data_IF_929405552504
#
_entry.id   IF_929405552504
#
_cell.length_a   1.000
_cell.length_b   1.000
_cell.length_c   1.000
_cell.angle_alpha   90.00
_cell.angle_beta   90.00
_cell.angle_gamma   90.00
#
_symmetry.space_group_name_H-M   'P 1'
#
loop_
_entity.id
_entity.type
_entity.pdbx_description
1 polymer ?
#
# COMPACT_ATOMS: atom_id res chain seq x y z
N UNK A 1 45.04 27.65 -0.66
CA UNK A 1 44.21 28.11 1.21
C UNK A 1 43.04 26.78 1.59
N UNK A 2 43.55 25.73 1.67
CA UNK A 2 42.20 24.38 1.89
C UNK A 2 41.25 25.23 3.22
N UNK A 3 40.12 25.91 2.91
CA UNK A 3 39.57 26.30 3.80
C UNK A 3 39.06 25.09 4.39
N UNK A 4 39.08 25.54 5.93
CA UNK A 4 38.69 23.83 6.90
C UNK A 4 36.97 24.25 6.52
N UNK A 5 36.94 22.84 6.11
CA UNK A 5 35.58 22.64 6.16
C UNK A 5 34.51 23.12 7.06
N UNK A 6 32.93 23.35 6.77
CA UNK A 6 32.38 23.54 7.94
C UNK A 6 32.22 22.60 8.41
N UNK A 7 31.79 21.76 9.87
CA UNK A 7 31.52 20.41 10.66
C UNK A 7 30.73 20.83 11.57
N UNK A 8 29.09 20.21 11.29
CA UNK A 8 27.84 20.63 12.47
C UNK A 8 27.73 19.48 12.66
N UNK A 9 26.77 19.50 13.51
CA UNK A 9 26.60 18.16 15.08
C UNK A 9 25.15 18.33 14.24
N UNK A 10 24.87 16.80 13.53
CA UNK A 10 23.19 16.81 13.39
C UNK A 10 22.54 17.03 14.18
N UNK A 11 21.09 16.41 14.31
CA UNK A 11 19.97 16.64 14.40
C UNK A 11 18.74 17.06 13.89
N UNK A 12 17.83 17.65 14.07
CA UNK A 12 16.75 18.39 13.31
C UNK A 12 17.45 18.91 11.76
N UNK A 13 16.53 19.08 11.08
CA UNK A 13 17.11 19.64 9.35
C UNK A 13 17.00 21.11 10.02
N UNK A 14 15.97 21.43 10.55
CA UNK A 14 15.98 22.88 10.86
C UNK A 14 16.95 23.64 12.10
N UNK A 15 17.55 22.74 12.38
CA UNK A 15 18.43 23.26 13.83
C UNK A 15 19.98 23.05 12.98
N UNK A 16 19.63 22.95 11.96
CA UNK A 16 21.43 22.89 11.20
C UNK A 16 21.69 24.29 11.18
N UNK A 17 23.17 24.41 11.32
CA UNK A 17 23.69 25.92 11.57
C UNK A 17 23.85 26.03 9.70
N UNK A 18 23.64 27.65 9.43
CA UNK A 18 24.10 28.09 8.13
C UNK A 18 25.99 27.63 7.50
N UNK A 19 25.78 27.22 6.26
CA UNK A 19 26.74 26.86 5.51
C UNK A 19 27.74 25.73 6.01
N UNK A 20 27.06 24.99 6.68
CA UNK A 20 27.55 23.37 7.10
C UNK A 20 27.80 22.51 5.89
N UNK A 21 29.16 21.97 5.76
CA UNK A 21 29.05 20.96 4.58
C UNK A 21 29.43 19.67 5.02
N UNK A 22 29.81 19.79 6.11
CA UNK A 22 29.73 18.24 6.86
C UNK A 22 29.03 17.77 8.06
N UNK A 23 28.31 16.88 8.13
CA UNK A 23 27.25 16.52 9.37
C UNK A 23 27.99 15.14 10.04
N UNK A 24 28.40 15.66 11.49
CA UNK A 24 28.82 14.34 12.35
C UNK A 24 28.00 13.88 13.52
N UNK A 25 28.80 13.05 14.38
CA UNK A 25 28.72 12.88 15.41
C UNK A 25 27.09 12.25 16.09
N UNK A 26 25.84 12.69 15.01
CA UNK A 26 24.38 12.37 15.10
C UNK A 26 23.58 12.34 13.71
N UNK A 27 22.83 11.59 13.46
CA UNK A 27 22.08 11.46 12.58
C UNK A 27 21.32 13.14 12.18
N UNK A 28 21.22 13.14 11.22
CA UNK A 28 20.25 14.26 10.20
C UNK A 28 18.85 13.72 10.28
N UNK A 29 17.60 14.60 10.92
CA UNK A 29 16.67 14.04 11.27
C UNK A 29 15.47 14.93 10.55
N UNK A 30 14.71 14.19 10.27
CA UNK A 30 13.32 14.80 9.02
C UNK A 30 12.20 14.36 9.66
N UNK A 31 11.69 14.96 10.80
CA UNK A 31 10.26 14.84 11.29
C UNK A 31 9.18 15.15 11.36
N UNK A 32 7.87 14.82 10.97
CA UNK A 32 6.66 15.28 10.77
C UNK A 32 6.42 15.95 9.63
N UNK A 33 5.28 16.64 9.71
CA UNK A 33 4.09 17.18 8.37
C UNK A 33 5.21 18.11 8.19
N UNK A 34 6.11 17.89 6.90
CA UNK A 34 6.84 18.64 6.28
C UNK A 34 5.88 19.12 4.76
N UNK A 35 4.75 19.97 5.14
CA UNK A 35 4.20 21.13 3.87
C UNK A 35 4.81 21.01 3.02
N UNK A 36 4.59 21.04 2.14
CA UNK A 36 5.10 21.76 0.47
C UNK A 36 3.87 22.72 0.31
N UNK A 37 3.69 23.86 1.91
CA UNK A 37 2.51 24.56 1.38
C UNK A 37 3.04 25.41 0.19
N UNK A 38 2.28 25.30 -1.09
CA UNK A 38 2.40 26.04 -2.22
C UNK A 38 1.40 27.22 -2.01
N UNK A 39 0.49 27.40 -0.87
CA UNK A 39 0.18 29.19 -0.64
C UNK A 39 0.90 29.75 -0.10
N UNK A 40 2.23 29.58 -0.58
CA UNK A 40 3.16 31.12 -1.11
C UNK A 40 2.59 32.82 -1.09
N UNK A 41 1.38 32.98 -0.35
CA UNK A 41 2.01 34.40 -0.57
C UNK A 41 2.11 34.89 0.64
N UNK A 42 2.75 34.48 1.76
CA UNK A 42 2.76 34.77 3.17
C UNK A 42 3.36 34.46 4.65
N UNK A 43 4.23 33.61 3.88
CA UNK A 43 5.05 32.45 4.67
C UNK A 43 6.52 31.94 3.93
N UNK A 44 7.38 32.11 4.22
CA UNK A 44 8.48 31.66 3.66
C UNK A 44 8.71 30.31 4.11
N UNK A 45 8.56 29.24 2.98
CA UNK A 45 8.17 27.81 3.65
C UNK A 45 9.28 27.35 4.30
N UNK A 46 8.61 26.74 5.76
CA UNK A 46 9.38 25.83 6.42
C UNK A 46 9.93 24.93 5.34
N UNK A 47 10.18 23.98 4.38
CA UNK A 47 10.67 23.39 3.69
C UNK A 47 11.35 24.47 3.05
N UNK A 48 11.55 25.70 1.96
CA UNK A 48 12.91 26.28 1.54
C UNK A 48 13.25 26.32 2.56
N UNK A 49 13.18 26.86 4.02
CA UNK A 49 14.37 27.00 5.38
C UNK A 49 14.96 25.78 5.24
N UNK A 50 14.53 24.97 5.43
CA UNK A 50 15.44 23.68 5.24
C UNK A 50 16.22 23.54 4.49
N UNK A 51 15.74 23.77 2.87
CA UNK A 51 16.88 23.72 1.99
C UNK A 51 18.03 24.53 1.72
N UNK A 52 17.38 25.67 2.16
CA UNK A 52 18.69 26.69 1.87
C UNK A 52 19.76 26.50 3.20
N UNK A 53 18.75 25.66 4.06
CA UNK A 53 20.39 25.64 5.66
C UNK A 53 21.42 23.85 5.12
N UNK A 54 20.23 23.37 4.02
CA UNK A 54 21.45 21.91 3.56
C UNK A 54 22.16 22.30 2.27
N UNK A 55 21.84 23.27 1.81
CA UNK A 55 22.63 23.58 0.38
C UNK A 55 23.69 23.45 0.37
N UNK A 56 24.77 23.58 1.25
CA UNK A 56 26.03 23.08 1.35
C UNK A 56 26.38 21.58 1.99
N UNK A 57 25.37 21.40 2.27
CA UNK A 57 26.35 20.10 2.77
C UNK A 57 26.38 19.11 1.84
N UNK A 58 27.65 18.63 1.78
CA UNK A 58 28.49 17.22 1.16
C UNK A 58 28.45 16.18 1.47
N UNK A 59 28.78 16.24 2.61
CA UNK A 59 29.35 14.64 3.12
C UNK A 59 28.34 14.78 4.86
N UNK A 60 27.44 13.54 5.08
CA UNK A 60 27.12 12.86 6.29
C UNK A 60 28.08 11.92 7.21
N UNK A 61 28.33 12.02 8.42
CA UNK A 61 29.12 10.91 8.58
C UNK A 61 28.41 10.11 10.03
N UNK A 62 27.24 10.66 10.08
CA UNK A 62 26.46 9.59 11.06
C UNK A 62 24.53 9.13 10.61
N UNK A 63 24.78 9.16 9.43
CA UNK A 63 23.49 8.83 8.19
C UNK A 63 22.72 9.68 8.74
N UNK A 64 21.12 9.70 8.00
CA UNK A 64 19.66 10.45 7.84
C UNK A 64 18.75 9.55 8.19
N UNK A 65 17.85 10.18 8.88
CA UNK A 65 16.22 9.81 9.14
C UNK A 65 15.25 10.18 8.66
N UNK A 66 14.04 9.77 8.13
CA UNK A 66 13.25 10.86 7.94
C UNK A 66 11.83 9.40 8.31
N UNK A 67 11.07 10.27 8.77
CA UNK A 67 10.57 9.90 9.69
C UNK A 67 8.78 10.72 10.11
N UNK A 68 7.94 9.74 9.29
CA UNK A 68 6.38 10.13 9.49
C UNK A 68 6.21 11.32 8.87
N UNK A 69 6.64 11.71 7.35
CA UNK A 69 6.73 12.84 7.00
C UNK A 69 5.65 12.28 6.00
N UNK A 70 5.13 13.77 5.46
CA UNK A 70 4.23 13.81 4.58
C UNK A 70 4.69 13.91 3.13
N UNK A 71 5.98 13.98 2.91
CA UNK A 71 6.46 14.29 1.39
C UNK A 71 6.12 12.87 0.29
N UNK A 72 5.71 13.81 -0.74
CA UNK A 72 6.18 12.70 -2.02
C UNK A 72 6.90 12.91 -2.59
N UNK A 73 7.95 13.55 -2.30
CA UNK A 73 9.54 13.45 -3.03
C UNK A 73 10.36 13.53 -1.89
N UNK A 74 11.27 13.20 -1.56
CA UNK A 74 12.45 13.34 -0.69
C UNK A 74 13.72 13.66 -1.56
N UNK A 75 13.86 15.35 -2.03
CA UNK A 75 14.89 16.00 -2.56
C UNK A 75 15.96 17.26 -2.02
N UNK A 76 15.62 16.94 -0.53
CA UNK A 76 16.46 17.40 0.44
C UNK A 76 17.84 17.60 0.24
N UNK A 77 18.08 16.46 -0.41
CA UNK A 77 19.67 16.17 -0.24
C UNK A 77 20.49 15.70 -1.44
N UNK A 78 19.41 16.40 -2.60
CA UNK A 78 19.84 15.73 -4.19
C UNK A 78 21.49 16.10 -4.51
N UNK A 79 22.11 16.97 -3.62
CA UNK A 79 23.09 17.48 -3.79
C UNK A 79 24.57 16.94 -2.85
N UNK A 80 23.82 16.20 -2.16
CA UNK A 80 24.71 15.34 -0.88
C UNK A 80 25.48 14.06 -1.98
N UNK A 81 27.09 14.27 -1.57
CA UNK A 81 27.86 13.32 -2.14
C UNK A 81 28.13 12.20 -1.76
N UNK A 82 28.13 12.03 0.02
CA UNK A 82 28.25 10.99 0.64
C UNK A 82 27.54 10.86 1.56
N UNK A 83 27.09 9.90 2.15
CA UNK A 83 26.43 9.33 3.17
C UNK A 83 27.01 8.21 4.28
N UNK A 84 27.53 7.96 5.08
CA UNK A 84 27.66 7.12 5.77
C UNK A 84 27.20 7.20 7.68
N UNK A 85 27.27 5.63 7.70
CA UNK A 85 26.97 5.88 9.34
C UNK A 85 27.71 4.47 9.81
N UNK A 86 29.25 4.70 10.99
CA UNK A 86 29.24 3.28 11.49
C UNK A 86 28.84 3.00 12.30
N UNK A 87 27.74 3.71 12.88
CA UNK A 87 27.16 2.64 14.09
C UNK A 87 25.41 2.32 13.72
N UNK A 88 24.66 2.27 12.45
CA UNK A 88 24.06 1.63 11.99
C UNK A 88 23.66 2.26 10.79
N UNK A 89 22.31 2.35 9.93
CA UNK A 89 21.78 2.75 8.66
C UNK A 89 22.11 3.95 8.29
N UNK A 90 22.90 3.87 6.84
CA UNK A 90 23.29 5.44 6.27
C UNK A 90 21.97 5.99 6.45
N UNK A 91 20.31 5.88 5.43
CA UNK A 91 19.64 6.18 5.34
C UNK A 91 18.46 5.25 6.14
N UNK A 92 17.48 6.23 6.82
CA UNK A 92 16.36 5.47 7.27
C UNK A 92 15.07 6.10 6.98
N UNK A 93 14.23 5.28 6.56
CA UNK A 93 12.60 5.96 6.21
C UNK A 93 11.84 5.24 6.91
N UNK A 94 10.74 5.56 7.83
CA UNK A 94 9.82 5.11 8.52
C UNK A 94 8.72 5.64 8.77
N UNK A 95 7.34 4.88 8.85
CA UNK A 95 6.59 5.39 8.43
C UNK A 95 6.11 6.80 8.26
N UNK A 96 6.54 7.32 6.39
CA UNK A 96 6.30 8.00 5.66
C UNK A 96 5.00 7.45 4.73
N UNK A 97 3.89 8.26 4.78
CA UNK A 97 2.78 8.28 4.88
C UNK A 97 2.98 8.23 2.66
N UNK A 98 3.30 9.04 1.71
CA UNK A 98 3.17 9.17 0.99
C UNK A 98 4.44 9.51 0.22
N UNK A 99 5.31 8.92 0.50
CA UNK A 99 7.32 8.80 -0.12
C UNK A 99 7.07 8.32 -1.54
N UNK A 100 7.19 8.87 -2.62
CA UNK A 100 6.72 8.13 -3.82
C UNK A 100 8.71 7.90 -4.60
N UNK A 101 9.09 9.52 -4.03
CA UNK A 101 10.36 9.39 -4.97
C UNK A 101 11.50 9.34 -3.87
N UNK A 102 12.73 9.28 -3.93
CA UNK A 102 13.65 9.16 -2.82
C UNK A 102 14.82 9.82 -3.99
N UNK A 103 15.35 11.28 -4.45
CA UNK A 103 15.84 12.27 -5.35
C UNK A 103 17.19 12.28 -4.34
N UNK A 104 18.53 11.70 -5.09
CA UNK A 104 19.95 11.95 -4.25
C UNK A 104 20.75 11.58 -5.52
N UNK A 105 20.93 12.78 -6.47
CA UNK A 105 21.21 12.59 -7.88
C UNK A 105 23.05 12.46 -7.74
N UNK A 106 23.37 13.53 -6.84
CA UNK A 106 24.92 13.54 -6.68
C UNK A 106 26.16 12.37 -6.08
N UNK A 107 24.97 11.85 -4.97
CA UNK A 107 24.75 10.97 -4.26
C UNK A 107 26.17 9.48 -4.42
N UNK A 108 26.91 9.80 -4.02
CA UNK A 108 28.47 8.27 -4.75
C UNK A 108 29.18 7.63 -3.62
N UNK A 109 28.52 7.85 -2.20
CA UNK A 109 28.97 7.07 -1.26
C UNK A 109 27.92 6.90 -0.52
N UNK A 110 27.01 5.72 -0.36
CA UNK A 110 26.49 4.96 1.07
C UNK A 110 26.93 3.74 1.55
N UNK A 111 26.85 4.27 2.75
CA UNK A 111 27.66 3.23 3.44
C UNK A 111 27.66 2.91 5.41
N UNK A 112 26.52 1.98 5.37
CA UNK A 112 25.83 1.25 6.29
C UNK A 112 26.91 0.66 7.52
N UNK A 113 26.40 0.10 8.84
CA UNK A 113 27.42 -0.50 9.25
C UNK A 113 26.98 -2.42 8.98
N UNK A 114 26.02 -2.67 8.74
CA UNK A 114 25.55 -4.08 8.76
C UNK A 114 24.51 -3.94 6.70
N UNK A 115 23.59 -2.90 7.40
CA UNK A 115 22.77 -2.42 6.11
C UNK A 115 22.73 -1.47 5.99
N UNK A 116 22.86 -0.86 4.81
CA UNK A 116 23.20 0.43 4.06
C UNK A 116 21.57 1.34 4.01
N UNK A 117 20.41 1.14 4.27
CA UNK A 117 19.17 1.74 3.93
C UNK A 117 17.87 0.72 4.32
N UNK A 118 17.19 1.57 5.62
CA UNK A 118 15.91 0.96 6.05
C UNK A 118 14.80 1.52 5.72
N UNK A 119 14.19 0.67 5.64
CA UNK A 119 12.54 0.94 5.17
C UNK A 119 11.56 0.25 6.13
N UNK A 120 10.52 0.63 7.39
CA UNK A 120 10.37 0.49 8.16
C UNK A 120 8.45 1.13 7.86
N UNK A 121 7.73 0.67 7.13
CA UNK A 121 6.47 0.26 7.42
C UNK A 121 6.26 1.99 6.42
N UNK A 122 6.90 1.99 5.72
CA UNK A 122 7.16 2.90 4.51
C UNK A 122 6.47 2.74 3.37
N UNK A 123 5.59 3.71 3.09
CA UNK A 123 5.14 3.63 1.66
C UNK A 123 5.39 3.72 0.50
N UNK A 124 7.00 4.11 0.40
CA UNK A 124 7.84 3.63 -0.80
C UNK A 124 8.69 2.57 -1.16
N UNK A 125 8.23 1.41 -0.40
CA UNK A 125 8.66 0.13 -0.96
C UNK A 125 6.97 -0.48 -1.59
N UNK A 126 5.93 0.36 -1.19
CA UNK A 126 4.76 -0.16 -1.91
C UNK A 126 4.65 0.62 -3.47
N UNK A 127 5.49 1.40 -3.59
CA UNK A 127 5.52 2.15 -4.77
C UNK A 127 6.21 1.80 -6.09
N UNK A 128 7.51 1.23 -5.25
CA UNK A 128 8.64 0.66 -6.22
C UNK A 128 8.30 -0.20 -7.20
N UNK A 129 6.76 -1.34 -7.07
CA UNK A 129 6.51 -1.99 -7.55
C UNK A 129 5.62 -1.51 -8.70
N UNK A 130 4.74 -0.19 -8.64
CA UNK A 130 3.73 0.28 -9.38
C UNK A 130 4.46 1.48 -10.73
N UNK A 131 5.56 2.18 -9.72
CA UNK A 131 6.30 3.40 -10.43
C UNK A 131 7.74 3.00 -10.70
N UNK A 132 7.78 3.09 -12.30
CA UNK A 132 9.53 3.10 -13.02
C UNK A 132 10.25 4.21 -12.25
N UNK A 133 9.58 5.11 -11.92
CA UNK A 133 10.58 6.33 -11.16
C UNK A 133 10.95 5.68 -10.02
N UNK A 134 10.21 5.48 -8.68
CA UNK A 134 10.27 4.95 -7.40
C UNK A 134 10.94 3.69 -7.87
N UNK A 135 11.23 2.58 -8.28
CA UNK A 135 11.93 1.55 -8.72
C UNK A 135 13.79 2.62 -9.47
N UNK A 136 13.49 3.27 -10.26
CA UNK A 136 14.73 3.80 -10.48
C UNK A 136 15.69 4.59 -9.53
N UNK A 137 15.11 5.14 -8.46
CA UNK A 137 15.53 5.57 -7.44
C UNK A 137 15.52 4.79 -6.53
N UNK A 138 15.06 3.94 -6.41
CA UNK A 138 15.44 2.49 -5.27
C UNK A 138 17.00 1.78 -6.06
N UNK A 139 16.59 1.53 -7.55
CA UNK A 139 18.61 1.03 -8.28
C UNK A 139 18.97 1.94 -8.10
N UNK A 140 18.48 3.10 -8.05
CA UNK A 140 20.43 4.17 -8.11
C UNK A 140 20.74 4.01 -6.39
N UNK A 141 20.31 3.55 -5.10
CA UNK A 141 20.57 3.63 -4.28
C UNK A 141 21.45 2.61 -4.01
N UNK A 142 20.58 1.15 -4.54
CA UNK A 142 21.28 0.41 -4.43
C UNK A 142 22.72 0.22 -5.46
N UNK A 143 22.73 0.99 -6.80
CA UNK A 143 24.17 0.84 -7.63
C UNK A 143 25.03 1.65 -6.83
N UNK A 144 24.46 2.39 -5.61
CA UNK A 144 25.60 3.88 -5.18
C UNK A 144 26.65 2.57 -3.90
N UNK A 145 25.29 2.05 -3.41
CA UNK A 145 25.95 0.94 -2.18
C UNK A 145 26.98 0.26 -2.47
N UNK A 146 26.53 -0.42 -3.60
CA UNK A 146 27.30 -1.45 -4.45
C UNK A 146 28.52 -1.19 -4.48
N UNK A 147 29.17 -0.03 -4.97
CA UNK A 147 29.84 0.67 -5.51
C UNK A 147 30.82 1.34 -4.18
N UNK A 148 30.18 1.79 -3.35
CA UNK A 148 30.91 2.04 -1.82
C UNK A 148 31.42 0.89 -1.45
N UNK A 149 31.03 -0.58 -1.43
CA UNK A 149 30.90 -1.66 -0.98
C UNK A 149 31.95 -2.63 -2.09
N UNK A 150 32.21 -1.87 -2.67
CA UNK A 150 33.55 -2.76 -3.76
C UNK A 150 32.77 -3.89 -4.44
N UNK A 151 31.39 -4.55 -4.61
CA UNK A 151 30.70 -5.25 -4.73
C UNK A 151 30.34 -5.30 -5.90
N UNK A 152 30.43 -6.40 -6.95
CA UNK A 152 30.21 -6.45 -8.74
C UNK A 152 28.92 -6.84 -8.25
N UNK A 153 28.14 -7.77 -7.67
CA UNK A 153 27.05 -8.27 -7.09
C UNK A 153 25.77 -7.23 -6.75
N UNK A 154 24.44 -7.73 -6.70
CA UNK A 154 23.50 -6.67 -5.36
C UNK A 154 23.70 -7.40 -4.09
N UNK A 155 24.10 -6.83 -2.87
CA UNK A 155 23.71 -7.36 -2.11
C UNK A 155 23.00 -7.29 -0.96
N UNK A 156 23.38 -8.70 -0.17
CA UNK A 156 21.83 -8.29 0.69
C UNK A 156 21.75 -7.75 1.92
N UNK A 157 23.04 -7.13 1.95
CA UNK A 157 23.77 -5.93 2.71
C UNK A 157 23.33 -4.49 2.42
N UNK A 158 22.94 -4.05 0.92
CA UNK A 158 21.79 -3.28 0.95
C UNK A 158 20.50 -2.75 1.63
N UNK A 159 19.70 -3.04 1.96
CA UNK A 159 18.69 -3.14 2.43
C UNK A 159 17.96 -3.95 3.58
N UNK A 160 17.22 -3.34 4.26
CA UNK A 160 16.20 -4.02 5.16
C UNK A 160 15.03 -3.73 5.07
N UNK A 161 14.07 -4.12 4.84
CA UNK A 161 12.63 -3.71 4.79
C UNK A 161 12.03 -4.52 5.94
N UNK A 162 11.30 -4.01 6.51
CA UNK A 162 10.08 -4.38 7.42
C UNK A 162 9.13 -3.43 7.75
N UNK A 163 8.02 -4.73 6.98
CA UNK A 163 6.51 -4.04 7.11
C UNK A 163 6.13 -4.53 7.95
N UNK A 164 5.19 -3.56 8.35
CA UNK A 164 4.12 -4.34 9.38
C UNK A 164 3.07 -5.59 8.81
N UNK A 165 3.07 -6.35 9.35
CA UNK A 165 2.46 -7.66 8.98
C UNK A 165 1.18 -6.99 8.18
N UNK A 166 0.61 -6.81 7.20
CA UNK A 166 -0.19 -6.45 6.53
C UNK A 166 -1.57 -7.12 7.26
N UNK A 167 -2.60 -6.51 7.80
CA UNK A 167 -3.38 -7.56 8.68
C UNK A 167 -4.25 -8.41 7.42
N UNK A 168 -3.58 -9.45 7.72
CA UNK A 168 -3.96 -10.48 6.44
C UNK A 168 -5.66 -10.43 6.21
N UNK A 169 -5.93 -10.32 5.43
CA UNK A 169 -7.19 -10.07 5.34
C UNK A 169 -7.94 -11.34 5.87
N UNK A 170 -7.14 -12.15 6.58
CA UNK A 170 -7.94 -13.60 6.80
C UNK A 170 -9.26 -13.65 7.97
N UNK A 171 -9.63 -12.37 8.35
CA UNK A 171 -10.46 -12.56 9.10
C UNK A 171 -12.16 -11.65 8.20
N UNK A 172 -11.89 -10.90 7.45
CA UNK A 172 -12.31 -10.21 6.90
C UNK A 172 -12.76 -11.13 5.27
N UNK A 173 -12.02 -12.05 4.67
CA UNK A 173 -11.82 -12.92 3.83
C UNK A 173 -12.87 -14.28 3.76
N UNK A 174 -12.15 -14.79 5.59
CA UNK A 174 -13.39 -15.50 6.29
C UNK A 174 -14.59 -15.31 6.18
N UNK A 175 -15.00 -14.08 6.89
CA UNK A 175 -16.37 -13.57 7.10
C UNK A 175 -17.09 -13.50 5.80
N UNK A 176 -16.70 -12.82 4.51
CA UNK A 176 -16.90 -13.06 3.35
C UNK A 176 -17.29 -14.36 2.67
N UNK A 177 -16.29 -15.49 2.74
CA UNK A 177 -16.39 -16.72 2.34
C UNK A 177 -17.45 -17.35 3.11
N UNK A 178 -17.52 -17.47 4.54
CA UNK A 178 -18.77 -17.43 5.22
C UNK A 178 -19.75 -17.20 5.01
N UNK A 179 -19.63 -15.80 4.72
CA UNK A 179 -21.52 -15.37 4.54
C UNK A 179 -21.56 -16.01 2.85
N UNK A 180 -20.66 -16.16 2.24
CA UNK A 180 -21.76 -16.58 1.01
C UNK A 180 -21.79 -18.11 1.07
N UNK A 181 -21.23 -19.08 1.48
CA UNK A 181 -21.81 -19.90 1.53
C UNK A 181 -22.87 -20.21 2.33
N UNK A 182 -23.26 -20.10 3.53
CA UNK A 182 -24.86 -19.42 4.18
C UNK A 182 -25.76 -19.08 3.05
N UNK A 183 -25.98 -18.20 2.25
CA UNK A 183 -26.64 -17.64 1.15
C UNK A 183 -26.80 -18.31 0.50
N UNK A 184 -25.64 -19.32 0.14
CA UNK A 184 -26.20 -20.28 -1.37
C UNK A 184 -26.66 -21.51 -0.14
N UNK A 185 -26.83 -21.68 0.75
CA UNK A 185 -28.09 -22.67 1.37
C UNK A 185 -29.10 -22.68 1.53
N UNK A 186 -29.16 -20.65 1.60
CA UNK A 186 -30.54 -20.04 1.59
C UNK A 186 -31.31 -20.01 0.53
N UNK A 187 -30.64 -20.02 -0.64
CA UNK A 187 -30.95 -19.74 -1.73
C UNK A 187 -31.80 -21.24 -2.54
N UNK A 188 -30.50 -22.09 -1.88
CA UNK A 188 -31.05 -23.76 -2.76
C UNK A 188 -32.40 -23.92 -1.96
N UNK A 189 -32.74 -23.76 -0.69
CA UNK A 189 -33.85 -24.05 0.55
C UNK A 189 -34.89 -23.41 -0.21
N UNK A 190 -34.70 -21.61 -0.70
CA UNK A 190 -36.03 -21.05 -1.09
C UNK A 190 -36.23 -21.51 -2.23
N UNK A 191 -35.37 -22.01 -3.26
CA UNK A 191 -35.48 -22.74 -4.76
C UNK A 191 -36.69 -23.98 -4.66
N UNK A 192 -35.52 -24.98 -3.64
CA UNK A 192 -36.59 -25.97 -3.06
C UNK A 192 -38.00 -26.27 -2.49
N UNK A 193 -38.34 -24.92 -2.01
CA UNK A 193 -39.79 -24.96 -1.57
C UNK A 193 -40.71 -24.01 -3.01
N UNK A 194 -40.05 -23.81 -3.19
CA UNK A 194 -40.39 -22.74 -4.55
C UNK A 194 -41.23 -23.93 -5.17
N UNK A 195 -40.18 -24.60 -5.73
CA UNK A 195 -40.63 -25.72 -6.38
C UNK A 195 -41.87 -26.90 -6.26
N UNK A 196 -41.76 -27.10 -5.02
CA UNK A 196 -42.44 -28.05 -3.99
C UNK A 196 -43.84 -26.93 -3.99
N UNK A 197 -43.78 -25.95 -4.08
CA UNK A 197 -45.13 -25.17 -3.98
C UNK A 197 -45.88 -25.27 -5.46
N UNK A 198 -44.72 -25.10 -6.52
CA UNK A 198 -45.57 -25.26 -7.84
C UNK A 198 -45.51 -26.22 -7.74
N UNK A 199 -45.39 -28.00 -7.99
CA UNK A 199 -45.68 -28.93 -7.59
C UNK A 199 -46.99 -29.04 -6.59
N UNK A 200 -47.35 -28.68 -6.00
CA UNK A 200 -48.87 -28.62 -5.28
C UNK A 200 -49.93 -27.99 -6.08
N UNK A 201 -49.29 -26.76 -6.83
CA UNK A 201 -50.86 -26.08 -7.54
C UNK A 201 -50.98 -26.23 -8.39
N UNK A 202 -50.57 -26.81 -9.25
CA UNK A 202 -50.47 -28.18 -10.23
C UNK A 202 -51.28 -29.50 -10.18
N UNK A 203 -51.28 -30.28 -8.67
CA UNK A 203 -51.80 -31.03 -8.53
C UNK A 203 -53.29 -30.72 -8.15
N UNK A 204 -53.55 -29.54 -7.72
CA UNK A 204 -54.83 -29.06 -7.31
C UNK A 204 -55.71 -28.23 -8.33
N UNK A 205 -55.02 -27.94 -8.99
CA UNK A 205 -55.33 -27.74 -10.60
C UNK A 205 -56.56 -28.82 -11.72
N UNK A 206 -55.70 -29.91 -11.61
CA UNK A 206 -56.34 -30.93 -12.11
C UNK A 206 -57.12 -31.64 -11.22
N UNK A 207 -57.63 -31.71 -9.97
CA UNK A 207 -58.27 -31.67 -9.29
C UNK A 207 -59.41 -31.30 -8.98
N UNK A 208 -59.49 -29.85 -9.19
CA UNK A 208 -60.52 -29.25 -9.48
C UNK A 208 -61.49 -28.73 -11.22
N UNK A 209 -60.69 -29.31 -12.39
CA UNK A 209 -60.28 -29.93 -13.24
C UNK A 209 -62.02 -31.12 -13.55
N UNK A 210 -61.30 -32.45 -12.70
CA UNK A 210 -61.94 -33.33 -12.67
C UNK A 210 -63.56 -33.40 -11.79
N UNK A 211 -63.77 -32.65 -11.08
CA UNK A 211 -64.85 -32.12 -10.60
C UNK A 211 -66.29 -31.89 -11.13
N UNK A 212 -65.62 -30.77 -12.48
CA UNK A 212 -66.66 -30.20 -12.93
C UNK A 212 -67.83 -31.51 -14.55
N UNK A 213 -66.53 -32.13 -14.36
CA UNK A 213 -67.42 -33.40 -15.60
C UNK A 213 -68.68 -34.60 -14.97
N UNK A 214 -68.59 -34.25 -13.43
CA UNK A 214 -69.80 -35.24 -13.00
C UNK A 214 -71.06 -34.62 -12.87
N UNK A 215 -71.35 -33.77 -13.15
CA UNK A 215 -73.18 -33.00 -13.18
C UNK A 215 -73.22 -32.38 -14.60
N UNK A 216 -73.39 -33.37 -15.71
CA UNK A 216 -74.26 -33.31 -17.11
C UNK A 216 -74.49 -34.52 -17.47
N UNK A 217 -75.36 -35.02 -17.34
CA UNK A 217 -75.61 -36.43 -18.37
C UNK A 217 -76.46 -37.23 -17.43
N UNK A 218 -77.74 -37.19 -16.58
CA UNK A 218 -78.78 -38.32 -16.65
C UNK A 218 -79.67 -37.32 -16.71
N UNK A 219 -80.56 -37.83 -18.08
CA UNK A 219 -82.00 -38.15 -18.03
C UNK A 219 -81.54 -37.85 -20.07
N UNK A 220 -82.05 -39.05 -20.69
CA UNK A 220 -83.24 -39.47 -20.54
C UNK A 220 -83.33 -41.05 -21.38
N UNK A 221 -84.09 -42.27 -20.81
CA UNK A 221 -84.76 -43.47 -21.46
C UNK A 221 -85.65 -43.67 -22.07
N UNK A 222 -85.86 -43.86 -23.25
CA UNK A 222 -86.94 -44.46 -23.93
C UNK A 222 -86.46 -46.04 -24.35
N UNK A 223 -87.18 -46.69 -24.03
CA UNK A 223 -88.62 -47.58 -24.63
C UNK A 223 -88.43 -48.48 -25.03
N UNK A 224 -88.97 -49.60 -25.23
CA UNK A 224 -89.57 -50.62 -26.45
C UNK A 224 -88.20 -51.31 -27.33
N UNK A 225 -88.07 -52.54 -26.72
CA UNK A 225 -87.98 -53.91 -27.32
C UNK A 225 -89.17 -54.14 -27.81
N UNK A 226 -89.17 -54.71 -29.39
CA UNK A 226 -90.27 -55.76 -29.73
C UNK A 226 -90.13 -56.77 -30.33
N UNK A 227 -89.39 -57.87 -29.78
CA UNK A 227 -90.07 -59.30 -30.36
C UNK A 227 -89.86 -59.65 -31.87
N UNK A 228 -88.74 -60.61 -32.27
CA UNK A 228 -89.23 -61.93 -32.96
C UNK A 228 -90.90 -62.66 -32.67
N UNK A 229 -91.18 -62.96 -34.40
CA UNK A 229 -92.51 -63.92 -34.94
C UNK A 229 -93.93 -63.18 -33.73
#
# INVERSE_FOLDING_TARGET
MTSKEKRCIGGYASGIEDNCVVIEKTKLSFHGELEDCKCALLTNGYLDSIRQKLQNVRHIESGVEVVGTNLAVFDLLDHVEEIRNPDGYALEFRNNKNLNRIRMNELRILDGKQEDVLFENDHFIEEIHGNSESLSDFLHLESVARVSHKKEECSPEFVKIITSEASEYGWDLYALIVSCAVLAVIVTVQTFYLLKGKGKIRKNKMRSKGRKKHKKGRGNSERSEKDEE
#
